data_IF_161111628057
#
_entry.id   IF_161111628057
#
_cell.length_a   1.000
_cell.length_b   1.000
_cell.length_c   1.000
_cell.angle_alpha   90.00
_cell.angle_beta   90.00
_cell.angle_gamma   90.00
#
_symmetry.space_group_name_H-M   'P 1'
#
loop_
_entity.id
_entity.type
_entity.pdbx_description
1 polymer ?
#
# COMPACT_ATOMS: atom_id res chain seq x y z
N UNK A 1 -9.70 13.50 -2.68
CA UNK A 1 -9.63 13.53 -1.39
C UNK A 1 -8.08 13.80 -1.81
N UNK A 2 -7.01 14.84 -1.12
CA UNK A 2 -6.21 15.57 -0.83
C UNK A 2 -5.54 14.56 0.22
N UNK A 3 -4.66 13.40 -0.04
CA UNK A 3 -3.67 12.65 1.24
C UNK A 3 -2.58 13.49 1.36
N UNK A 4 -2.47 13.78 2.39
CA UNK A 4 -0.94 14.35 2.65
C UNK A 4 -0.38 13.00 2.77
N UNK A 5 1.62 13.33 3.43
CA UNK A 5 2.14 12.28 2.93
C UNK A 5 2.09 11.37 4.62
N UNK A 6 1.23 11.70 5.44
CA UNK A 6 1.84 11.00 6.86
C UNK A 6 0.14 10.54 6.82
N UNK A 7 -0.83 11.09 5.82
CA UNK A 7 -2.19 9.98 6.00
C UNK A 7 -1.87 8.09 6.02
N UNK A 8 -2.93 7.87 7.21
CA UNK A 8 -2.38 6.41 7.62
C UNK A 8 -3.78 5.40 6.83
N UNK A 9 -3.81 5.19 5.17
CA UNK A 9 -5.01 4.33 4.55
C UNK A 9 -5.14 3.03 4.95
N UNK A 10 -6.29 2.93 5.29
CA UNK A 10 -6.89 1.37 5.11
C UNK A 10 -6.48 0.65 3.86
N UNK A 11 -6.91 -0.72 4.25
CA UNK A 11 -6.41 -1.56 2.66
C UNK A 11 -7.05 -1.30 1.38
N UNK A 12 -8.49 -0.70 1.96
CA UNK A 12 -9.07 -0.78 0.57
C UNK A 12 -9.00 0.63 0.00
N UNK A 13 -8.73 1.50 1.09
CA UNK A 13 -8.10 2.82 0.31
C UNK A 13 -6.75 2.71 -0.50
N UNK A 14 -6.02 1.78 0.11
CA UNK A 14 -4.56 1.50 -0.93
C UNK A 14 -5.12 0.69 -1.77
N UNK A 15 -5.92 -0.23 -2.34
CA UNK A 15 -6.22 -0.55 -3.21
C UNK A 15 -6.92 0.43 -4.13
N UNK A 16 -7.40 1.26 -3.90
CA UNK A 16 -8.09 2.31 -4.65
C UNK A 16 -6.48 3.02 -5.36
N UNK A 17 -6.04 3.72 -4.62
CA UNK A 17 -5.05 4.29 -5.08
C UNK A 17 -3.80 3.44 -5.46
N UNK A 18 -3.35 2.20 -5.49
CA UNK A 18 -2.68 1.49 -6.36
C UNK A 18 -3.82 0.84 -8.27
N UNK A 19 -4.74 1.51 -8.35
CA UNK A 19 -5.30 1.49 -9.63
C UNK A 19 -6.08 0.78 -9.27
N UNK A 20 -7.17 0.75 -8.52
CA UNK A 20 -8.20 -0.29 -8.30
C UNK A 20 -8.40 -1.53 -7.87
N UNK A 21 -7.05 -2.36 -7.39
CA UNK A 21 -6.52 -3.24 -7.10
C UNK A 21 -7.71 -4.28 -6.46
N UNK A 22 -7.67 -5.64 -6.37
CA UNK A 22 -8.28 -6.28 -5.12
C UNK A 22 -7.57 -6.44 -3.72
N UNK A 23 -8.30 -6.65 -2.89
CA UNK A 23 -7.49 -6.91 -1.33
C UNK A 23 -6.73 -7.97 -1.69
N UNK A 24 -7.00 -9.00 -2.24
CA UNK A 24 -6.36 -10.37 -2.60
C UNK A 24 -4.92 -9.69 -3.47
N UNK A 25 -4.91 -9.39 -4.35
CA UNK A 25 -3.52 -8.64 -5.06
C UNK A 25 -2.92 -7.77 -3.75
N UNK A 26 -3.49 -6.67 -3.08
CA UNK A 26 -3.52 -6.52 -1.82
C UNK A 26 -1.88 -7.25 -0.99
N UNK A 27 -2.50 -8.37 -0.26
CA UNK A 27 -1.99 -9.04 0.58
C UNK A 27 -0.86 -9.71 -0.16
N UNK A 28 -1.35 -10.50 -1.12
CA UNK A 28 -0.01 -11.07 -2.56
C UNK A 28 1.24 -10.48 -2.74
N UNK A 29 0.59 -9.03 -2.61
CA UNK A 29 2.21 -8.26 -2.91
C UNK A 29 2.95 -7.76 -1.58
N UNK A 30 2.21 -7.47 -0.37
CA UNK A 30 2.62 -7.87 1.20
C UNK A 30 3.61 -8.72 1.54
N UNK A 31 3.26 -10.16 0.64
CA UNK A 31 4.04 -11.37 1.15
C UNK A 31 5.11 -11.95 0.18
N UNK A 32 4.95 -11.81 -1.03
CA UNK A 32 5.36 -11.82 -2.83
C UNK A 32 6.17 -10.86 -3.44
N UNK A 33 6.17 -9.59 -3.22
CA UNK A 33 6.50 -8.55 -3.95
C UNK A 33 7.68 -8.22 -3.77
N UNK A 34 8.45 -7.77 -4.88
CA UNK A 34 10.32 -7.19 -4.16
C UNK A 34 10.10 -6.44 -3.61
N UNK A 35 9.36 -5.13 -3.90
CA UNK A 35 9.10 -4.08 -3.26
C UNK A 35 8.28 -4.08 -2.07
N UNK A 36 8.12 -4.90 -1.24
CA UNK A 36 6.73 -5.82 -0.37
C UNK A 36 7.48 -4.70 1.37
N UNK A 37 8.55 -4.08 1.28
CA UNK A 37 9.10 -3.31 2.25
C UNK A 37 8.38 -2.05 2.24
N UNK A 38 8.32 -1.38 1.26
CA UNK A 38 7.23 -0.29 1.11
C UNK A 38 5.63 -0.70 1.69
N UNK A 39 5.24 -1.46 0.80
CA UNK A 39 3.94 -2.25 1.36
C UNK A 39 3.96 -2.75 2.68
N UNK A 40 4.51 -2.43 3.69
CA UNK A 40 4.80 -2.62 4.79
C UNK A 40 3.59 -1.88 5.70
N UNK A 41 2.61 -3.19 5.83
CA UNK A 41 1.40 -2.57 7.29
C UNK A 41 1.80 -2.52 8.64
N UNK A 42 1.19 -1.50 8.77
CA UNK A 42 1.46 -0.90 9.98
C UNK A 42 -0.01 -1.54 11.20
N UNK A 43 0.42 -2.55 12.11
CA UNK A 43 -0.80 -3.47 12.54
C UNK A 43 -0.94 -3.00 13.83
N UNK A 44 -2.33 -2.14 14.28
CA UNK A 44 -2.78 -1.52 15.50
C UNK A 44 -3.35 -2.73 15.82
N UNK A 45 -4.08 -3.58 15.13
CA UNK A 45 -4.21 -4.83 16.04
C UNK A 45 -4.40 -6.11 14.79
N UNK A 46 -4.92 -7.23 15.15
CA UNK A 46 -5.17 -8.34 14.33
C UNK A 46 -6.02 -8.39 13.17
N UNK A 47 -6.82 -7.00 13.65
CA UNK A 47 -8.13 -6.95 12.50
C UNK A 47 -7.41 -5.12 11.71
N UNK A 48 -6.95 -4.60 12.27
CA UNK A 48 -6.57 -3.34 12.35
C UNK A 48 -5.30 -3.52 11.65
N UNK A 49 -4.99 -2.98 10.00
CA UNK A 49 -3.50 -2.92 9.57
C UNK A 49 -4.13 -1.44 8.58
N UNK A 50 -2.89 -0.73 8.82
CA UNK A 50 -3.29 0.78 8.47
C UNK A 50 -1.97 0.73 7.45
N UNK A 51 -1.48 1.73 6.44
CA UNK A 51 -0.62 1.98 5.11
C UNK A 51 0.26 3.65 5.25
N UNK A 52 1.07 3.54 5.66
CA UNK A 52 1.44 5.13 4.90
C UNK A 52 1.35 5.62 3.70
N UNK A 53 0.92 6.26 3.35
CA UNK A 53 0.48 7.20 1.95
C UNK A 53 1.76 7.22 0.87
N UNK A 54 2.69 7.78 1.47
CA UNK A 54 3.88 7.97 1.47
C UNK A 54 4.94 6.83 0.86
N UNK A 55 4.39 5.51 1.68
CA UNK A 55 5.09 4.42 1.38
C UNK A 55 4.72 3.56 0.00
N UNK A 56 3.04 3.63 0.23
CA UNK A 56 2.09 2.90 -1.09
C UNK A 56 2.23 3.56 -2.46
N UNK A 57 2.80 5.28 -2.51
CA UNK A 57 3.34 6.30 -3.24
C UNK A 57 4.96 5.69 -3.54
N UNK A 58 5.52 5.57 -2.81
CA UNK A 58 7.11 5.22 -3.07
C UNK A 58 7.09 3.68 -3.93
N UNK A 59 6.00 3.06 -3.41
CA UNK A 59 5.88 1.28 -4.02
C UNK A 59 5.39 1.56 -5.20
N UNK A 60 4.48 2.29 -5.60
CA UNK A 60 4.26 2.87 -7.01
C UNK A 60 5.00 3.24 -7.97
N UNK A 61 5.82 4.38 -7.74
CA UNK A 61 6.81 4.87 -8.16
C UNK A 61 8.20 3.40 -8.33
N UNK A 62 8.66 2.99 -7.62
CA UNK A 62 9.60 2.14 -7.91
C UNK A 62 8.91 0.84 -8.92
N UNK A 63 7.33 0.64 -8.67
CA UNK A 63 6.93 -0.48 -9.60
C UNK A 63 7.07 0.28 -11.07
N UNK A 64 6.78 1.45 -11.30
CA UNK A 64 6.55 2.08 -12.71
C UNK A 64 8.14 2.63 -13.12
N UNK A 65 8.89 2.66 -12.08
CA UNK A 65 10.32 3.16 -12.73
C UNK A 65 11.14 1.88 -12.93
N UNK A 66 10.72 0.42 -13.76
CA UNK A 66 11.27 -0.64 -14.35
C UNK A 66 10.59 -0.93 -15.99
N UNK A 67 10.25 0.30 -16.26
CA UNK A 67 9.90 0.38 -17.29
C UNK A 67 10.94 1.80 -18.18
#
# INVERSE_FOLDING_TARGET
MIYKNNDLLTPDEVCHVLGGITRKTLVYWCNKHRHKKLLAPIRFSARNVRYEYQNVMAFKEQCRAVY
#
